data_IF_356662156530
#
_entry.id   IF_356662156530
#
_cell.length_a   1.000
_cell.length_b   1.000
_cell.length_c   1.000
_cell.angle_alpha   90.00
_cell.angle_beta   90.00
_cell.angle_gamma   90.00
#
_symmetry.space_group_name_H-M   'P 1'
#
loop_
_entity.id
_entity.type
_entity.pdbx_description
1 polymer ?
#
# COMPACT_ATOMS: atom_id res chain seq x y z
N UNK A 1 29.78 -6.30 21.05
CA UNK A 1 29.06 -5.58 19.45
C UNK A 1 29.70 -3.99 19.91
N UNK A 2 30.59 -4.05 18.21
CA UNK A 2 30.55 -2.21 18.24
C UNK A 2 29.65 -1.72 17.44
N UNK A 3 28.81 -0.65 18.52
CA UNK A 3 27.56 -0.22 18.14
C UNK A 3 27.88 1.02 17.14
N UNK A 4 29.18 1.67 17.09
CA UNK A 4 29.51 2.88 16.64
C UNK A 4 30.59 2.47 15.59
N UNK A 5 30.27 2.54 13.81
CA UNK A 5 31.26 2.59 13.32
C UNK A 5 31.57 3.44 12.80
N UNK A 6 32.77 3.95 12.23
CA UNK A 6 33.25 5.38 11.86
C UNK A 6 32.96 5.40 10.57
N UNK A 7 32.55 6.49 9.64
CA UNK A 7 32.20 6.62 8.15
C UNK A 7 33.60 6.34 7.53
N UNK A 8 34.71 6.35 7.69
CA UNK A 8 35.51 5.95 7.22
C UNK A 8 35.72 4.14 6.83
N UNK A 9 35.23 3.51 8.02
CA UNK A 9 35.06 2.21 8.05
C UNK A 9 33.60 1.66 7.36
N UNK A 10 32.74 2.80 6.91
CA UNK A 10 31.80 2.10 6.03
C UNK A 10 31.71 1.78 5.13
N UNK A 11 31.31 0.58 4.24
CA UNK A 11 31.17 0.30 3.21
C UNK A 11 30.40 0.85 2.17
N UNK A 12 30.51 0.87 0.87
CA UNK A 12 29.73 1.81 -0.07
C UNK A 12 28.70 1.01 0.07
N UNK A 13 27.71 2.33 -0.32
CA UNK A 13 25.85 2.25 0.02
C UNK A 13 25.79 0.72 -0.97
N UNK A 14 24.75 -0.16 -0.54
CA UNK A 14 24.34 -1.37 -1.44
C UNK A 14 24.05 -0.53 -2.79
N UNK A 15 23.80 -1.26 -4.20
CA UNK A 15 23.42 -1.02 -4.97
C UNK A 15 21.83 -1.01 -4.64
N UNK A 16 20.73 -0.39 -5.05
CA UNK A 16 19.20 -0.18 -4.80
C UNK A 16 18.45 -1.70 -5.04
N UNK A 17 17.83 -2.00 -4.42
CA UNK A 17 17.05 -3.22 -4.29
C UNK A 17 15.93 -3.10 -5.28
N UNK A 18 16.04 -3.93 -6.34
CA UNK A 18 15.49 -4.00 -7.55
C UNK A 18 13.84 -4.62 -7.13
N UNK A 19 13.38 -3.71 -6.11
CA UNK A 19 11.54 -3.62 -5.97
C UNK A 19 11.03 -3.08 -6.72
N UNK A 20 9.89 -3.64 -7.07
CA UNK A 20 8.87 -3.26 -8.01
C UNK A 20 7.86 -2.46 -7.02
N UNK A 21 7.80 -1.56 -6.82
CA UNK A 21 6.83 -0.80 -6.06
C UNK A 21 5.36 -1.06 -6.59
N UNK A 22 5.23 -0.44 -8.05
CA UNK A 22 4.00 -1.09 -8.81
C UNK A 22 3.49 -2.30 -8.43
N UNK A 23 3.88 -3.62 -8.17
CA UNK A 23 3.44 -4.71 -7.38
C UNK A 23 2.57 -4.37 -6.14
N UNK A 24 3.22 -3.95 -5.39
CA UNK A 24 3.07 -4.03 -3.77
C UNK A 24 1.55 -2.77 -3.71
N UNK A 25 1.63 -1.96 -4.43
CA UNK A 25 0.48 -0.93 -4.73
C UNK A 25 -0.74 -1.83 -5.48
N UNK A 26 -0.57 -1.75 -6.32
CA UNK A 26 -1.44 -3.15 -7.23
C UNK A 26 -1.99 -4.16 -6.43
N UNK A 27 -1.41 -4.96 -5.18
CA UNK A 27 -1.64 -5.50 -4.32
C UNK A 27 -2.62 -5.04 -3.71
N UNK A 28 -2.19 -4.41 -2.52
CA UNK A 28 -2.82 -3.63 -1.51
C UNK A 28 -4.19 -3.13 -2.47
N UNK A 29 -4.13 -2.39 -3.57
CA UNK A 29 -5.67 -1.64 -3.83
C UNK A 29 -6.25 -3.00 -4.53
N UNK A 30 -5.92 -4.26 -4.99
CA UNK A 30 -6.64 -5.10 -5.12
C UNK A 30 -7.41 -6.11 -3.70
N UNK A 31 -6.65 -6.08 -2.41
CA UNK A 31 -7.14 -6.50 -1.58
C UNK A 31 -8.27 -5.10 -0.92
N UNK A 32 -8.15 -4.00 -0.60
CA UNK A 32 -9.49 -3.05 -0.73
C UNK A 32 -10.37 -3.23 -1.81
N UNK A 33 -10.67 -3.57 -2.82
CA UNK A 33 -11.51 -3.90 -4.04
C UNK A 33 -12.47 -4.85 -3.83
N UNK A 34 -11.44 -6.31 -3.19
CA UNK A 34 -11.92 -7.23 -2.69
C UNK A 34 -13.20 -6.62 -1.02
N UNK A 35 -12.50 -6.14 -0.54
CA UNK A 35 -13.22 -5.91 0.65
C UNK A 35 -14.53 -4.86 0.49
N UNK A 36 -14.40 -4.50 -0.66
CA UNK A 36 -15.70 -3.16 -1.14
C UNK A 36 -16.59 -4.26 -1.56
N UNK A 37 -16.28 -5.61 -2.66
CA UNK A 37 -17.25 -6.74 -3.04
C UNK A 37 -17.57 -7.30 -1.29
N UNK A 38 -16.86 -7.87 -0.76
CA UNK A 38 -17.56 -7.99 0.54
C UNK A 38 -18.46 -7.13 1.48
N UNK A 39 -18.21 -5.99 1.36
CA UNK A 39 -19.13 -5.22 1.49
C UNK A 39 -20.74 -4.71 0.70
N UNK A 40 -20.49 -5.06 -0.39
CA UNK A 40 -21.59 -5.08 -1.12
C UNK A 40 -22.25 -6.36 -1.65
N UNK A 41 -22.09 -7.51 -0.79
CA UNK A 41 -22.68 -8.97 -0.81
C UNK A 41 -23.08 -8.46 0.93
N UNK A 42 -22.46 -7.97 2.01
CA UNK A 42 -22.69 -8.25 3.35
C UNK A 42 -23.53 -6.93 3.62
N UNK A 43 -23.25 -5.91 3.30
CA UNK A 43 -23.47 -4.42 3.81
C UNK A 43 -24.06 -4.14 4.94
N UNK A 44 -25.56 -4.44 4.70
CA UNK A 44 -26.79 -4.72 6.06
C UNK A 44 -25.91 -4.99 7.00
N UNK A 45 -25.47 -6.67 6.97
CA UNK A 45 -25.46 -7.16 7.93
C UNK A 45 -24.05 -6.49 8.98
N UNK A 46 -23.55 -5.74 7.89
CA UNK A 46 -21.90 -5.30 8.73
C UNK A 46 -22.35 -3.96 9.53
N UNK A 47 -23.16 -3.09 8.93
CA UNK A 47 -23.94 -1.59 9.29
C UNK A 47 -24.88 -2.17 10.43
N UNK A 48 -25.50 -3.15 10.70
CA UNK A 48 -26.49 -3.61 11.54
C UNK A 48 -25.58 -4.18 12.89
N UNK A 49 -24.48 -3.92 12.35
CA UNK A 49 -23.06 -4.38 13.40
C UNK A 49 -22.28 -3.42 13.72
N UNK A 50 -22.31 -2.18 13.40
CA UNK A 50 -21.72 -1.35 13.62
C UNK A 50 -20.12 -0.96 12.66
N UNK A 51 -19.91 -1.98 11.68
CA UNK A 51 -18.88 -1.90 10.43
C UNK A 51 -19.82 -0.80 9.58
N UNK A 52 -20.31 -0.36 9.11
CA UNK A 52 -20.95 1.14 8.44
C UNK A 52 -19.50 1.84 7.54
N UNK A 53 -18.58 1.83 8.40
CA UNK A 53 -17.25 2.82 8.31
C UNK A 53 -16.60 1.89 7.32
N UNK A 54 -16.97 0.62 7.08
CA UNK A 54 -16.19 -0.31 6.43
C UNK A 54 -15.97 0.51 4.78
N UNK A 55 -17.55 0.31 4.53
CA UNK A 55 -17.15 0.98 3.16
C UNK A 55 -16.60 2.40 2.65
N UNK A 56 -15.98 2.88 3.58
CA UNK A 56 -15.84 4.29 3.30
C UNK A 56 -14.26 4.12 3.19
N UNK A 57 -14.07 2.82 4.43
CA UNK A 57 -12.50 2.57 4.41
C UNK A 57 -11.93 1.99 2.81
N UNK A 58 -12.41 1.22 2.90
CA UNK A 58 -12.56 0.44 1.24
C UNK A 58 -12.49 1.58 -0.05
N UNK A 59 -13.37 2.67 0.01
CA UNK A 59 -13.26 3.16 -1.14
C UNK A 59 -11.76 4.56 -0.91
N UNK A 60 -11.82 4.79 0.38
CA UNK A 60 -10.54 5.53 0.67
C UNK A 60 -8.84 4.74 0.25
N UNK A 61 -9.06 3.73 0.74
CA UNK A 61 -7.92 2.72 0.32
C UNK A 61 -8.02 2.30 -1.45
N UNK A 62 -8.93 2.04 -2.09
CA UNK A 62 -8.67 2.08 -3.19
C UNK A 62 -8.17 3.88 -3.83
N UNK A 63 -8.82 4.56 -3.23
CA UNK A 63 -8.60 6.27 -3.87
C UNK A 63 -6.72 6.24 -3.69
N UNK A 64 -6.22 5.78 -2.99
CA UNK A 64 -4.92 6.09 -2.29
C UNK A 64 -4.62 4.72 -3.55
N UNK A 65 -4.42 3.32 -4.11
CA UNK A 65 -3.86 2.50 -4.14
C UNK A 65 -4.05 3.42 -5.81
N UNK A 66 -5.10 4.00 -6.28
CA UNK A 66 -4.67 4.93 -7.60
C UNK A 66 -3.76 5.80 -7.67
N UNK A 67 -3.88 6.39 -6.53
CA UNK A 67 -2.84 7.62 -6.03
C UNK A 67 -1.42 7.16 -6.24
N UNK A 68 -1.64 6.32 -5.04
CA UNK A 68 -0.27 5.81 -5.63
C UNK A 68 0.51 4.96 -7.19
N UNK A 69 -0.71 4.39 -7.51
CA UNK A 69 -0.26 3.99 -9.27
C UNK A 69 0.49 4.50 -9.67
N UNK A 70 -0.26 5.89 -9.68
CA UNK A 70 0.27 7.36 -10.72
C UNK A 70 1.48 7.67 -10.18
N UNK A 71 1.75 7.91 -8.84
CA UNK A 71 3.10 8.29 -8.52
C UNK A 71 4.39 7.52 -8.69
N UNK A 72 4.12 5.90 -8.17
CA UNK A 72 4.86 5.45 -8.80
C UNK A 72 5.23 5.24 -10.35
N UNK A 73 4.13 5.31 -11.25
CA UNK A 73 4.18 5.49 -12.68
C UNK A 73 5.22 6.39 -12.94
N UNK A 74 4.90 7.77 -12.08
CA UNK A 74 5.43 9.02 -12.80
C UNK A 74 7.26 8.83 -12.12
N UNK A 75 7.04 8.27 -11.29
CA UNK A 75 8.90 8.40 -10.50
C UNK A 75 9.81 7.39 -11.61
N UNK A 76 8.86 6.31 -12.39
CA UNK A 76 9.38 5.74 -13.46
C UNK A 76 9.75 6.22 -14.48
N UNK A 77 9.14 7.27 -14.90
CA UNK A 77 9.40 8.10 -16.54
C UNK A 77 10.68 8.93 -16.05
N UNK A 78 10.72 9.75 -14.64
CA UNK A 78 11.76 10.84 -14.48
C UNK A 78 13.10 10.11 -14.38
#
# INVERSE_FOLDING_TARGET
>A
MRIWLKDSERRPDPEPARADGRKAVVAGTAVWLIGLIAWFIWGEMLTDAGFGWWLWACITGIAFGVIGLVVVQVMRRS
#
